data_IF_514063294513
#
_entry.id   IF_514063294513
#
_cell.length_a   1.000
_cell.length_b   1.000
_cell.length_c   1.000
_cell.angle_alpha   90.00
_cell.angle_beta   90.00
_cell.angle_gamma   90.00
#
_symmetry.space_group_name_H-M   'P 1'
#
loop_
_entity.id
_entity.type
_entity.pdbx_description
1 polymer ?
#
# COMPACT_ATOMS: atom_id res chain seq x y z
N UNK A 1 -36.83 70.00 -45.66
CA UNK A 1 -37.36 68.96 -44.58
C UNK A 1 -36.94 68.36 -44.05
N UNK A 2 -36.94 67.23 -44.99
CA UNK A 2 -36.94 65.68 -44.92
C UNK A 2 -35.37 65.33 -44.62
N UNK A 3 -34.22 65.92 -45.00
CA UNK A 3 -33.17 65.58 -44.28
C UNK A 3 -32.48 66.12 -43.09
N UNK A 4 -33.05 66.93 -41.96
CA UNK A 4 -32.88 67.11 -41.02
C UNK A 4 -32.88 65.83 -39.89
N UNK A 5 -34.35 65.25 -40.32
CA UNK A 5 -34.67 64.39 -39.60
C UNK A 5 -34.02 63.45 -39.73
N UNK A 6 -33.83 62.72 -40.64
CA UNK A 6 -32.83 61.65 -41.28
C UNK A 6 -31.34 61.55 -40.40
N UNK A 7 -30.56 62.57 -40.66
CA UNK A 7 -29.21 62.71 -40.08
C UNK A 7 -29.74 62.74 -38.36
N UNK A 8 -30.65 63.15 -37.56
CA UNK A 8 -31.01 62.92 -36.46
C UNK A 8 -31.19 61.86 -35.50
N UNK A 9 -31.99 61.11 -36.49
CA UNK A 9 -32.44 59.52 -36.35
C UNK A 9 -31.08 58.39 -36.29
N UNK A 10 -30.32 58.78 -37.48
CA UNK A 10 -29.13 58.25 -37.41
C UNK A 10 -27.89 58.23 -36.32
N UNK A 11 -27.83 59.61 -35.52
CA UNK A 11 -27.54 59.58 -34.40
C UNK A 11 -27.50 59.48 -33.37
N UNK A 12 -29.03 59.04 -33.17
CA UNK A 12 -29.80 58.45 -32.30
C UNK A 12 -29.68 57.27 -32.09
N UNK A 13 -30.20 56.52 -33.20
CA UNK A 13 -29.82 54.70 -33.26
C UNK A 13 -28.43 54.49 -32.87
N UNK A 14 -27.19 55.37 -33.74
CA UNK A 14 -26.12 54.88 -32.75
C UNK A 14 -25.52 55.43 -31.58
N UNK A 15 -26.00 55.99 -31.03
CA UNK A 15 -25.83 56.87 -29.99
C UNK A 15 -26.48 55.52 -28.84
N UNK A 16 -27.83 55.24 -29.24
CA UNK A 16 -27.86 53.35 -28.51
C UNK A 16 -27.23 53.17 -28.49
N UNK A 17 -26.65 52.28 -29.74
CA UNK A 17 -25.99 51.01 -29.74
C UNK A 17 -24.34 51.33 -28.52
N UNK A 18 -23.69 52.21 -28.74
CA UNK A 18 -22.76 52.43 -28.08
C UNK A 18 -23.38 52.62 -26.85
N UNK A 19 -24.24 52.76 -26.04
CA UNK A 19 -24.71 52.73 -25.06
C UNK A 19 -24.81 51.20 -24.54
N UNK A 20 -25.54 50.33 -25.10
CA UNK A 20 -25.41 49.54 -25.01
C UNK A 20 -24.46 48.57 -25.13
N UNK A 21 -23.42 48.43 -26.67
CA UNK A 21 -22.30 48.02 -26.07
C UNK A 21 -21.15 48.32 -24.88
N UNK A 22 -20.96 49.58 -24.57
CA UNK A 22 -20.70 49.85 -22.91
C UNK A 22 -21.03 49.19 -21.97
N UNK A 23 -22.61 49.28 -21.58
CA UNK A 23 -22.96 48.08 -20.47
C UNK A 23 -22.78 47.11 -20.50
N UNK A 24 -22.70 46.50 -21.81
CA UNK A 24 -22.58 45.03 -22.27
C UNK A 24 -21.27 44.90 -21.84
N UNK A 25 -20.09 45.58 -22.13
CA UNK A 25 -18.89 45.23 -21.52
C UNK A 25 -18.51 45.65 -19.94
N UNK A 26 -19.23 46.47 -19.31
CA UNK A 26 -19.17 46.52 -17.81
C UNK A 26 -19.92 45.57 -17.14
N UNK A 27 -20.63 44.92 -17.37
CA UNK A 27 -20.85 43.54 -16.77
C UNK A 27 -20.21 42.34 -17.37
N UNK A 28 -19.60 41.90 -18.09
CA UNK A 28 -18.67 40.83 -18.83
C UNK A 28 -17.33 41.29 -17.58
N UNK A 29 -16.70 42.47 -17.14
CA UNK A 29 -15.70 42.32 -16.70
C UNK A 29 -16.08 42.02 -15.35
N UNK A 30 -17.37 41.87 -14.66
CA UNK A 30 -18.04 42.15 -13.50
C UNK A 30 -17.82 40.91 -12.70
N UNK A 31 -18.22 39.95 -13.91
CA UNK A 31 -18.58 38.31 -13.63
C UNK A 31 -17.10 37.55 -13.80
N UNK A 32 -15.99 38.31 -14.44
CA UNK A 32 -14.84 37.72 -14.64
C UNK A 32 -13.83 38.23 -13.18
N UNK A 33 -14.03 39.24 -12.50
CA UNK A 33 -13.53 39.91 -11.18
C UNK A 33 -14.13 38.76 -10.18
N UNK A 34 -15.50 38.49 -10.12
CA UNK A 34 -15.75 37.35 -8.90
C UNK A 34 -15.63 36.22 -8.84
N UNK A 35 -15.54 35.46 -9.93
CA UNK A 35 -14.95 34.15 -10.35
C UNK A 35 -13.54 34.12 -10.32
N UNK A 36 -13.13 35.32 -10.23
CA UNK A 36 -11.44 35.08 -10.19
C UNK A 36 -11.31 34.85 -8.66
N UNK A 37 -12.16 35.61 -8.02
CA UNK A 37 -11.91 36.06 -6.57
C UNK A 37 -12.07 34.72 -5.65
N UNK A 38 -13.24 33.75 -6.13
CA UNK A 38 -13.88 32.92 -5.50
C UNK A 38 -12.76 31.53 -5.88
N UNK A 39 -12.01 32.01 -7.10
CA UNK A 39 -10.67 30.65 -6.96
C UNK A 39 -9.65 31.11 -6.22
N UNK A 40 -9.13 32.51 -5.54
CA UNK A 40 -8.07 32.75 -4.92
C UNK A 40 -8.63 32.97 -3.42
N UNK A 41 -9.26 31.79 -3.01
CA UNK A 41 -10.24 31.38 -1.57
C UNK A 41 -9.77 30.05 -1.30
N UNK A 42 -9.64 29.71 -2.42
CA UNK A 42 -10.04 28.04 -2.08
C UNK A 42 -8.20 27.27 -2.22
N UNK A 43 -7.79 26.85 -0.89
CA UNK A 43 -6.09 26.04 -0.96
C UNK A 43 -6.14 24.87 -1.54
N UNK A 44 -5.46 23.95 -2.54
CA UNK A 44 -5.41 23.29 -2.70
C UNK A 44 -5.23 22.06 -1.41
N UNK A 45 -6.30 20.81 -1.10
CA UNK A 45 -6.25 20.33 0.30
C UNK A 45 -5.92 19.00 -0.80
N UNK A 46 -5.23 17.78 0.26
CA UNK A 46 -5.46 17.63 1.61
C UNK A 46 -4.25 19.02 1.97
N UNK A 47 -3.56 19.32 1.72
CA UNK A 47 -1.88 19.22 1.87
C UNK A 47 -1.70 21.52 2.40
N UNK A 48 -2.61 21.55 1.74
CA UNK A 48 -2.75 23.59 2.26
C UNK A 48 -3.91 24.01 3.00
N UNK A 49 -3.70 24.53 3.76
CA UNK A 49 -5.47 25.33 4.18
C UNK A 49 -4.60 26.82 4.22
N UNK A 50 -6.08 27.26 3.99
CA UNK A 50 -6.08 28.72 4.06
C UNK A 50 -5.81 29.95 5.74
N UNK A 51 -5.01 30.59 5.90
CA UNK A 51 -5.23 31.54 6.91
C UNK A 51 -5.78 32.68 7.00
N UNK A 52 -6.20 32.98 7.91
CA UNK A 52 -7.44 34.41 8.13
C UNK A 52 -6.34 35.37 7.08
N UNK A 53 -5.25 35.67 7.29
CA UNK A 53 -4.99 36.39 6.58
C UNK A 53 -4.59 36.47 5.02
N UNK A 54 -5.56 35.17 4.21
CA UNK A 54 -6.05 34.62 3.14
C UNK A 54 -4.28 34.04 2.12
N UNK A 55 -3.75 33.26 2.89
CA UNK A 55 -2.84 32.74 2.58
C UNK A 55 -2.34 31.12 2.41
N UNK A 56 -2.23 30.13 1.93
CA UNK A 56 -1.91 28.92 1.64
C UNK A 56 -0.90 28.79 2.35
N UNK A 57 -1.14 28.00 3.16
CA UNK A 57 -0.22 27.45 4.27
C UNK A 57 -0.32 25.74 4.33
N UNK A 58 1.28 25.64 4.38
CA UNK A 58 1.31 23.65 4.16
C UNK A 58 0.96 22.83 5.30
N UNK A 59 0.58 22.22 5.46
CA UNK A 59 -0.40 21.32 6.52
C UNK A 59 -0.26 19.94 6.30
N UNK A 60 1.17 20.09 6.78
CA UNK A 60 1.36 17.87 6.46
C UNK A 60 1.53 17.32 8.02
N UNK A 61 1.36 16.10 7.71
CA UNK A 61 0.97 15.54 8.97
C UNK A 61 2.61 14.87 9.42
N UNK A 62 2.41 13.42 10.28
CA UNK A 62 3.10 13.59 10.87
C UNK A 62 4.14 12.87 10.18
N UNK A 63 5.54 12.92 10.24
CA UNK A 63 6.46 12.74 9.33
C UNK A 63 6.76 12.47 7.53
N UNK A 64 6.00 13.69 7.41
CA UNK A 64 5.94 14.35 6.04
C UNK A 64 6.73 15.63 6.10
N UNK A 65 7.12 15.55 5.07
CA UNK A 65 7.19 17.51 4.27
C UNK A 65 6.83 17.62 3.20
N UNK A 66 6.85 19.03 3.08
CA UNK A 66 6.04 19.91 1.91
C UNK A 66 7.26 19.42 0.40
N UNK A 67 6.81 19.06 -0.70
CA UNK A 67 7.49 18.96 -2.23
C UNK A 67 6.68 20.28 -2.84
N UNK A 68 7.25 21.08 -3.02
CA UNK A 68 6.90 22.16 -3.65
C UNK A 68 6.99 21.67 -5.47
N UNK A 69 7.34 20.60 -5.73
CA UNK A 69 7.05 19.94 -7.14
C UNK A 69 5.58 19.51 -7.28
N UNK A 70 5.29 18.79 -6.27
CA UNK A 70 4.76 17.49 -6.32
C UNK A 70 2.87 18.51 -5.86
N UNK A 71 3.17 19.45 -4.92
CA UNK A 71 2.19 20.16 -3.84
C UNK A 71 1.86 19.38 -3.19
N UNK A 72 2.29 18.45 -2.64
CA UNK A 72 1.85 17.54 -1.98
C UNK A 72 3.08 17.46 -0.90
N UNK A 73 2.50 16.42 0.98
CA UNK A 73 3.56 16.49 1.44
C UNK A 73 3.59 15.21 1.38
N UNK A 74 4.88 15.09 1.23
CA UNK A 74 5.68 13.84 0.78
C UNK A 74 6.57 12.99 2.20
N UNK A 75 7.16 11.57 2.36
CA UNK A 75 7.15 11.12 3.68
C UNK A 75 9.05 11.95 3.43
N UNK A 76 9.53 11.64 4.63
CA UNK A 76 11.04 11.93 5.43
C UNK A 76 11.51 10.99 4.48
N UNK A 77 12.91 11.37 4.06
CA UNK A 77 13.66 10.19 4.17
C UNK A 77 13.75 8.96 5.24
N UNK A 78 13.52 7.85 4.73
CA UNK A 78 13.61 6.42 5.68
C UNK A 78 12.27 6.41 6.18
N UNK A 79 11.53 7.00 6.29
CA UNK A 79 10.28 7.13 6.51
C UNK A 79 8.68 6.45 5.19
N UNK A 80 7.86 5.46 5.52
CA UNK A 80 6.96 4.89 4.64
C UNK A 80 5.74 5.45 4.92
N UNK A 81 4.58 5.42 3.95
CA UNK A 81 3.71 5.81 3.92
C UNK A 81 2.86 5.02 4.92
N UNK A 82 2.16 4.70 5.97
CA UNK A 82 1.45 3.61 6.89
C UNK A 82 0.13 4.32 7.49
N UNK A 83 -0.66 5.52 6.87
CA UNK A 83 -1.59 6.00 6.94
C UNK A 83 -2.51 7.13 6.30
N UNK A 84 -3.64 7.46 6.62
CA UNK A 84 -4.16 9.07 6.86
C UNK A 84 -4.58 9.15 7.86
N UNK A 85 -4.45 10.21 8.52
CA UNK A 85 -4.81 10.84 9.34
C UNK A 85 -6.32 11.57 9.42
N UNK A 86 -7.19 12.19 10.24
CA UNK A 86 -8.59 12.62 10.06
C UNK A 86 -8.55 13.61 9.34
N UNK A 87 -7.64 14.12 8.56
CA UNK A 87 -7.98 15.12 7.68
C UNK A 87 -7.22 14.60 5.99
N UNK A 88 -7.58 13.18 5.74
CA UNK A 88 -6.79 12.31 4.87
C UNK A 88 -5.60 12.81 4.09
N UNK A 89 -4.81 13.18 4.86
CA UNK A 89 -3.67 13.72 4.66
C UNK A 89 -2.49 12.43 5.17
N UNK A 90 -1.03 12.22 4.47
CA UNK A 90 -0.21 11.07 4.62
C UNK A 90 0.28 11.22 5.50
N UNK A 91 0.58 9.67 6.26
CA UNK A 91 0.91 9.37 7.69
C UNK A 91 2.13 8.74 7.34
N UNK A 92 3.27 9.33 7.45
CA UNK A 92 4.53 8.05 7.27
C UNK A 92 5.03 8.08 8.61
N UNK A 93 5.75 7.06 8.93
CA UNK A 93 6.47 6.22 10.07
C UNK A 93 7.59 5.77 9.79
N UNK A 94 8.50 5.19 10.82
CA UNK A 94 9.34 4.06 10.26
C UNK A 94 8.73 2.84 10.52
N UNK A 95 9.28 2.13 8.98
CA UNK A 95 8.64 0.53 9.00
C UNK A 95 8.77 -0.56 10.16
N UNK A 96 7.83 -1.01 10.81
CA UNK A 96 7.95 -2.15 11.53
C UNK A 96 8.86 -3.40 10.91
N UNK A 97 9.50 -3.86 11.21
CA UNK A 97 10.46 -4.75 11.54
C UNK A 97 10.08 -5.96 10.96
N UNK A 98 9.51 -6.39 9.55
CA UNK A 98 8.88 -7.53 9.23
C UNK A 98 9.98 -8.54 9.32
N UNK A 99 9.24 -10.27 9.05
CA UNK A 99 8.01 -10.21 9.20
C UNK A 99 6.87 -10.40 10.33
N UNK A 100 7.79 -10.11 11.73
CA UNK A 100 6.75 -10.71 12.70
C UNK A 100 6.47 -8.95 13.74
N UNK A 101 6.36 -7.93 13.31
CA UNK A 101 5.97 -6.62 13.52
C UNK A 101 4.95 -6.19 12.54
N UNK A 102 3.69 -5.63 13.10
CA UNK A 102 2.89 -5.16 12.69
C UNK A 102 2.44 -3.55 12.75
N UNK A 103 2.35 -2.58 12.15
CA UNK A 103 1.97 -1.76 13.10
C UNK A 103 0.52 -1.41 13.33
N UNK A 104 0.06 -0.84 14.74
CA UNK A 104 -1.49 -0.76 14.91
C UNK A 104 -1.84 0.70 14.81
N UNK A 105 -3.13 0.83 15.09
CA UNK A 105 -3.68 2.31 14.67
C UNK A 105 -3.46 3.50 15.21
N UNK A 106 -2.41 3.34 16.75
CA UNK A 106 -1.86 4.05 17.55
C UNK A 106 -0.39 4.26 17.17
N UNK A 107 0.22 4.27 15.76
CA UNK A 107 1.42 4.38 15.46
C UNK A 107 2.90 3.45 16.08
N UNK A 108 2.14 2.12 16.78
CA UNK A 108 3.08 1.29 17.19
C UNK A 108 3.51 0.07 17.20
N UNK A 109 4.79 -0.44 16.63
CA UNK A 109 5.28 -1.84 16.30
C UNK A 109 5.02 -2.55 17.17
N UNK A 110 3.95 -3.51 16.91
CA UNK A 110 3.67 -4.57 17.92
C UNK A 110 3.40 -6.31 17.16
N UNK A 111 4.14 -7.72 18.00
CA UNK A 111 4.34 -8.41 17.54
C UNK A 111 3.14 -9.60 17.06
N UNK A 112 3.47 -9.59 15.77
CA UNK A 112 2.66 -10.40 14.89
C UNK A 112 3.50 -11.65 14.95
N UNK A 113 3.16 -12.54 15.73
CA UNK A 113 3.75 -14.15 15.56
C UNK A 113 2.61 -15.18 15.60
N UNK A 114 3.20 -15.92 14.56
CA UNK A 114 2.12 -16.99 13.59
C UNK A 114 1.99 -18.30 14.89
N UNK A 115 1.17 -19.45 14.25
CA UNK A 115 1.00 -20.62 15.19
C UNK A 115 2.26 -21.42 15.61
N UNK A 116 2.38 -21.52 17.27
CA UNK A 116 3.39 -21.53 17.75
C UNK A 116 4.38 -21.66 17.85
N UNK A 117 4.83 -20.25 17.91
CA UNK A 117 5.67 -19.84 18.18
C UNK A 117 5.60 -18.13 19.07
N UNK A 118 6.52 -17.65 19.46
CA UNK A 118 6.92 -16.88 20.33
C UNK A 118 7.48 -15.70 20.51
N UNK A 119 7.40 -14.22 20.38
CA UNK A 119 8.53 -13.30 20.47
C UNK A 119 9.64 -13.58 21.03
N UNK A 120 10.79 -13.39 20.50
CA UNK A 120 12.26 -13.20 21.12
C UNK A 120 12.83 -12.09 21.03
N UNK A 121 12.79 -11.80 22.53
CA UNK A 121 13.22 -9.66 22.40
C UNK A 121 14.51 -9.82 21.66
N UNK A 122 15.42 -11.07 21.85
CA UNK A 122 16.78 -10.41 21.48
C UNK A 122 17.45 -10.80 20.02
N UNK A 123 16.41 -11.41 19.08
CA UNK A 123 16.20 -11.25 17.49
C UNK A 123 15.23 -10.57 17.19
N UNK A 124 14.66 -9.96 17.62
CA UNK A 124 13.16 -9.38 16.88
C UNK A 124 12.79 -10.31 15.83
N UNK A 125 12.69 -11.61 16.14
CA UNK A 125 12.18 -12.62 15.33
C UNK A 125 10.62 -13.46 16.37
N UNK A 126 9.85 -13.68 16.04
CA UNK A 126 9.05 -15.26 16.34
C UNK A 126 9.80 -16.24 16.20
N UNK A 127 10.19 -17.02 17.27
CA UNK A 127 11.04 -18.53 17.50
C UNK A 127 10.15 -19.40 17.64
N UNK A 128 10.24 -20.72 18.10
CA UNK A 128 8.90 -21.90 18.16
C UNK A 128 9.01 -22.09 19.46
N UNK A 129 7.69 -22.25 20.39
CA UNK A 129 7.76 -22.34 21.46
C UNK A 129 8.88 -24.01 21.90
N UNK A 130 8.89 -23.60 23.31
CA UNK A 130 9.59 -25.13 23.79
C UNK A 130 8.75 -26.54 23.32
N UNK A 131 9.69 -27.15 22.64
CA UNK A 131 9.34 -28.81 21.87
C UNK A 131 8.58 -28.41 20.69
N UNK A 132 8.45 -27.27 20.14
CA UNK A 132 7.37 -27.37 18.84
C UNK A 132 8.99 -26.29 17.77
N UNK A 133 8.56 -26.70 16.33
CA UNK A 133 9.84 -27.26 15.70
C UNK A 133 9.00 -26.41 14.15
N UNK A 134 9.85 -25.47 13.34
CA UNK A 134 9.46 -25.02 11.92
C UNK A 134 8.86 -25.83 11.25
N UNK A 135 7.68 -26.15 10.65
CA UNK A 135 7.04 -26.69 9.84
C UNK A 135 6.59 -26.08 8.78
N UNK A 136 6.96 -25.17 8.26
CA UNK A 136 6.73 -23.93 7.26
C UNK A 136 6.31 -22.64 7.62
N UNK A 137 5.70 -21.78 7.10
CA UNK A 137 5.84 -20.39 7.24
C UNK A 137 4.51 -20.45 6.46
N UNK A 138 3.54 -18.77 7.22
CA UNK A 138 2.02 -18.27 6.48
C UNK A 138 2.32 -17.61 5.08
N UNK A 139 0.77 -17.35 4.85
CA UNK A 139 0.66 -16.39 4.08
C UNK A 139 1.58 -14.64 4.05
N UNK A 140 2.04 -14.47 5.47
CA UNK A 140 2.86 -13.52 5.74
C UNK A 140 4.30 -13.84 5.84
N UNK A 141 4.61 -14.66 5.62
CA UNK A 141 5.77 -15.32 5.33
C UNK A 141 6.64 -15.11 6.86
N UNK A 142 5.63 -15.44 7.79
CA UNK A 142 5.98 -15.97 9.38
C UNK A 142 6.31 -17.15 9.55
N UNK A 143 7.32 -17.74 10.31
CA UNK A 143 7.64 -19.13 10.27
C UNK A 143 6.34 -19.68 11.72
N UNK A 144 6.26 -20.69 11.27
CA UNK A 144 4.95 -21.74 11.96
C UNK A 144 5.88 -23.06 12.37
N UNK A 145 5.45 -22.92 13.75
CA UNK A 145 6.04 -24.54 14.39
C UNK A 145 4.71 -25.03 15.28
N UNK A 146 4.76 -25.97 14.93
CA UNK A 146 4.14 -27.40 15.24
C UNK A 146 5.20 -28.63 16.04
N UNK A 147 4.44 -29.58 16.34
CA UNK A 147 4.83 -30.81 17.04
C UNK A 147 5.23 -31.41 15.63
N UNK A 148 6.72 -31.91 15.91
CA UNK A 148 6.85 -32.45 14.83
C UNK A 148 6.37 -34.35 14.36
N UNK A 149 5.30 -34.10 13.84
CA UNK A 149 4.57 -35.09 14.19
C UNK A 149 3.86 -35.68 12.65
N UNK A 150 3.95 -36.91 12.17
CA UNK A 150 3.66 -37.40 11.31
C UNK A 150 4.97 -38.79 10.55
N UNK A 151 4.08 -39.93 10.15
CA UNK A 151 4.86 -40.70 9.66
C UNK A 151 6.54 -40.04 8.51
N UNK A 152 6.26 -39.07 7.68
CA UNK A 152 7.13 -38.54 6.96
C UNK A 152 8.25 -37.37 7.35
N UNK A 153 8.05 -37.17 8.69
CA UNK A 153 9.24 -36.19 9.80
C UNK A 153 9.72 -36.55 10.26
N UNK A 154 11.16 -36.22 10.14
CA UNK A 154 12.24 -36.45 11.26
C UNK A 154 12.85 -35.25 11.98
N UNK A 155 13.24 -35.28 12.94
CA UNK A 155 13.70 -33.99 13.76
C UNK A 155 15.64 -34.61 13.28
N UNK A 156 16.07 -32.99 13.06
CA UNK A 156 17.39 -33.29 12.13
C UNK A 156 18.42 -32.62 13.47
N UNK A 157 19.37 -33.05 13.36
CA UNK A 157 20.19 -32.56 14.52
C UNK A 157 20.39 -31.16 15.24
N UNK A 158 20.02 -30.29 14.12
CA UNK A 158 19.68 -28.88 14.52
C UNK A 158 18.14 -28.56 14.89
N UNK A 159 17.76 -29.67 15.04
CA UNK A 159 15.83 -28.75 15.86
C UNK A 159 15.23 -28.35 14.83
N UNK A 160 15.09 -28.93 13.60
CA UNK A 160 14.40 -28.97 12.51
C UNK A 160 13.69 -30.09 12.02
N UNK A 161 11.92 -30.13 11.90
CA UNK A 161 11.17 -30.94 11.69
C UNK A 161 11.77 -31.12 10.26
N UNK A 162 12.07 -31.90 9.08
CA UNK A 162 12.12 -31.85 7.76
C UNK A 162 11.09 -32.69 7.35
N UNK A 163 10.87 -32.87 6.48
CA UNK A 163 10.52 -33.80 5.50
C UNK A 163 11.72 -34.79 5.50
N UNK A 164 10.91 -36.27 5.30
CA UNK A 164 11.70 -38.11 5.14
C UNK A 164 11.12 -38.16 4.28
N UNK A 165 10.65 -37.77 3.34
CA UNK A 165 10.56 -39.03 1.93
C UNK A 165 11.72 -39.49 1.57
N UNK A 166 10.73 -40.84 1.01
CA UNK A 166 11.78 -41.92 0.05
C UNK A 166 12.72 -40.87 -0.64
N UNK A 167 13.15 -41.98 -1.31
CA UNK A 167 13.91 -41.72 -2.76
C UNK A 167 12.84 -41.52 -3.94
N UNK A 168 13.09 -40.66 -4.92
CA UNK A 168 11.75 -40.77 -5.97
C UNK A 168 10.51 -40.27 -5.28
N UNK A 169 10.10 -39.84 -4.04
CA UNK A 169 9.64 -39.33 -3.22
C UNK A 169 9.35 -37.81 -3.02
N UNK A 170 8.29 -37.25 -3.38
CA UNK A 170 8.23 -35.78 -3.09
C UNK A 170 7.52 -35.60 -2.12
N UNK A 171 7.07 -33.75 -1.31
CA UNK A 171 5.97 -33.90 -0.34
C UNK A 171 4.80 -33.07 -1.44
N UNK A 172 3.57 -33.72 -1.56
CA UNK A 172 2.37 -33.17 -2.27
C UNK A 172 2.30 -31.51 -1.65
N UNK A 173 1.60 -31.01 -2.69
CA UNK A 173 1.48 -29.35 -2.60
C UNK A 173 0.59 -29.13 -1.34
N UNK A 174 0.34 -29.85 -0.28
CA UNK A 174 -0.45 -29.67 0.84
C UNK A 174 0.32 -29.95 2.10
N UNK A 175 1.44 -30.84 1.73
CA UNK A 175 2.20 -31.34 2.77
C UNK A 175 1.46 -31.96 3.42
N UNK A 176 0.96 -33.02 2.92
CA UNK A 176 0.01 -34.39 3.86
C UNK A 176 1.18 -35.68 3.56
N UNK A 177 1.57 -36.18 2.26
CA UNK A 177 1.86 -36.86 2.00
C UNK A 177 3.00 -36.85 1.16
N UNK A 178 4.60 -38.21 1.04
CA UNK A 178 5.27 -37.73 0.44
C UNK A 178 4.38 -38.83 -1.29
N UNK A 179 4.23 -38.10 -2.25
CA UNK A 179 3.72 -38.48 -3.49
C UNK A 179 5.09 -38.55 -4.77
N UNK A 180 4.50 -39.56 -5.93
CA UNK A 180 6.05 -40.06 -6.34
C UNK A 180 6.18 -38.90 -7.22
N UNK A 181 7.78 -38.75 -7.63
CA UNK A 181 7.89 -38.15 -8.95
C UNK A 181 7.67 -38.19 -9.88
N UNK A 182 7.61 -37.36 -11.15
CA UNK A 182 7.14 -37.86 -12.36
C UNK A 182 8.26 -38.44 -12.86
N UNK A 183 7.74 -40.08 -13.71
CA UNK A 183 8.69 -40.64 -14.67
C UNK A 183 9.25 -42.09 -13.40
N UNK A 184 8.72 -41.94 -12.28
CA UNK A 184 9.00 -42.88 -11.30
C UNK A 184 8.79 -44.29 -11.52
N UNK A 185 9.33 -45.78 -11.33
CA UNK A 185 9.01 -46.93 -11.00
C UNK A 185 9.17 -47.53 -9.46
N UNK A 186 8.34 -47.95 -8.75
CA UNK A 186 8.20 -48.72 -7.49
C UNK A 186 9.57 -49.49 -7.60
N UNK A 187 10.61 -49.63 -6.89
CA UNK A 187 11.63 -50.72 -6.74
C UNK A 187 11.75 -51.75 -5.28
N UNK A 188 11.51 -50.90 -4.23
CA UNK A 188 11.17 -51.65 -2.87
C UNK A 188 10.93 -50.49 -1.75
N UNK A 189 10.76 -51.44 -0.45
CA UNK A 189 10.45 -50.33 0.40
C UNK A 189 11.39 -50.01 1.54
N UNK A 190 12.05 -49.26 1.85
CA UNK A 190 13.09 -49.03 2.57
C UNK A 190 12.70 -49.47 4.27
N UNK A 191 13.74 -49.25 5.22
CA UNK A 191 13.79 -49.82 6.33
C UNK A 191 12.85 -48.97 7.21
N UNK A 192 12.04 -47.71 6.62
CA UNK A 192 10.93 -47.10 7.33
C UNK A 192 9.92 -47.70 6.79
N UNK A 193 10.11 -48.80 6.37
CA UNK A 193 8.33 -48.87 5.62
C UNK A 193 7.85 -48.32 4.18
N UNK A 194 8.62 -47.51 3.65
CA UNK A 194 8.77 -46.31 2.27
C UNK A 194 9.25 -46.56 1.17
N UNK A 195 7.97 -46.69 0.12
CA UNK A 195 8.47 -47.22 -1.33
C UNK A 195 9.34 -46.32 -2.15
N UNK A 196 10.42 -46.66 -2.31
CA UNK A 196 11.55 -46.41 -3.23
C UNK A 196 11.10 -46.52 -4.31
N UNK A 197 11.19 -45.25 -5.45
CA UNK A 197 11.77 -45.69 -6.72
C UNK A 197 12.66 -44.81 -7.55
N UNK A 198 12.76 -45.50 -8.79
CA UNK A 198 13.72 -45.12 -9.23
C UNK A 198 13.32 -44.19 -10.42
N UNK A 199 14.13 -43.59 -10.91
CA UNK A 199 13.48 -42.56 -11.76
C UNK A 199 14.54 -43.46 -13.07
N UNK A 200 13.12 -42.95 -14.40
CA UNK A 200 13.49 -43.71 -15.37
C UNK A 200 14.36 -43.32 -16.19
N UNK A 201 15.12 -42.89 -16.37
CA UNK A 201 16.52 -42.39 -17.28
C UNK A 201 15.95 -42.72 -18.85
N UNK A 202 15.28 -41.76 -19.44
CA UNK A 202 14.50 -41.81 -20.63
C UNK A 202 16.20 -41.90 -21.47
N UNK A 203 16.21 -43.30 -22.16
CA UNK A 203 17.18 -43.20 -22.89
C UNK A 203 17.14 -42.76 -24.46
#
# INVERSE_FOLDING_TARGET
MIFLVDMYYRHCVLFLIIVLILNQAADARRISDVERIKRDTECPGPYHVLTPDNRCVWSCSEGTTPDNNSNECICQAGLVETGLDQFKRRVCTVPCPGPYHVLTSDNRCVWSCSEGTTPDNNSNECVCQPRLYEIGHDAFGRRVCGACRGPYHVLTADNRCVWSCAQGTSPDQFGTECIYDADCVIKSIDRLGRRTCTKLIKS
#
